data_IF_455211654301
#
_entry.id   IF_455211654301
#
_cell.length_a   1.000
_cell.length_b   1.000
_cell.length_c   1.000
_cell.angle_alpha   90.00
_cell.angle_beta   90.00
_cell.angle_gamma   90.00
#
_symmetry.space_group_name_H-M   'P 1'
#
loop_
_entity.id
_entity.type
_entity.pdbx_description
1 polymer ?
#
# COMPACT_ATOMS: atom_id res chain seq x y z
N UNK A 1 4.70 -1.13 -26.00
CA UNK A 1 5.29 -0.23 -25.32
C UNK A 1 7.07 -0.35 -25.46
N UNK A 2 8.22 0.38 -25.47
CA UNK A 2 9.50 -0.01 -25.23
C UNK A 2 9.81 -0.44 -23.86
N UNK A 3 11.18 -0.88 -23.64
CA UNK A 3 10.93 -1.69 -22.59
C UNK A 3 11.17 -0.57 -21.26
N UNK A 4 11.08 -1.10 -19.94
CA UNK A 4 10.49 0.00 -18.93
C UNK A 4 11.85 0.53 -18.45
N UNK A 5 12.87 1.88 -18.80
CA UNK A 5 13.60 2.00 -17.67
C UNK A 5 12.96 2.28 -16.63
N UNK A 6 14.51 2.19 -15.72
CA UNK A 6 14.37 1.79 -14.56
C UNK A 6 13.23 1.39 -13.89
N UNK A 7 12.84 0.11 -14.42
CA UNK A 7 11.20 -0.57 -14.09
C UNK A 7 11.40 -0.29 -12.46
N UNK A 8 12.66 -1.05 -11.50
CA UNK A 8 13.07 -1.22 -10.47
C UNK A 8 12.23 -0.05 -9.46
N UNK A 9 11.95 1.17 -9.92
CA UNK A 9 11.81 2.64 -9.56
C UNK A 9 10.18 2.31 -9.25
N UNK A 10 9.53 1.92 -10.84
CA UNK A 10 8.05 1.39 -10.73
C UNK A 10 7.38 0.36 -10.39
N UNK A 11 8.21 -0.84 -10.21
CA UNK A 11 7.88 -1.91 -9.34
C UNK A 11 8.03 -2.02 -7.34
N UNK A 12 8.77 -1.37 -7.30
CA UNK A 12 9.32 -1.06 -6.00
C UNK A 12 8.40 -0.02 -5.64
N UNK A 13 7.75 0.93 -5.81
CA UNK A 13 6.76 1.69 -5.66
C UNK A 13 5.18 1.01 -5.22
N UNK A 14 5.12 -0.21 -5.58
CA UNK A 14 4.18 -1.12 -5.03
C UNK A 14 4.39 -2.23 -4.31
N UNK A 15 5.70 -2.32 -3.77
CA UNK A 15 6.12 -3.51 -2.61
C UNK A 15 6.15 -3.22 -1.44
N UNK A 16 5.46 -4.10 -0.75
CA UNK A 16 5.64 -4.04 0.78
C UNK A 16 7.16 -4.95 1.15
N UNK A 17 7.87 -3.85 1.57
CA UNK A 17 9.33 -4.53 2.65
C UNK A 17 9.00 -5.14 3.26
N UNK A 18 7.99 -4.86 4.45
CA UNK A 18 7.52 -5.31 5.83
C UNK A 18 6.48 -6.76 5.48
N UNK A 19 6.41 -6.87 4.52
CA UNK A 19 5.04 -8.22 4.00
C UNK A 19 5.62 -9.24 4.71
N UNK A 20 4.05 -9.82 5.51
CA UNK A 20 4.50 -11.25 6.21
C UNK A 20 4.95 -12.13 5.17
N UNK A 21 4.78 -12.12 4.32
CA UNK A 21 5.15 -13.22 2.79
C UNK A 21 5.93 -12.53 2.67
N UNK A 22 7.50 -13.34 2.27
CA UNK A 22 8.21 -12.72 2.05
C UNK A 22 8.51 -12.84 0.71
N UNK A 23 7.84 -13.31 -0.43
CA UNK A 23 7.63 -13.43 -1.34
C UNK A 23 6.99 -12.18 -2.26
N UNK A 24 6.11 -11.78 -1.49
CA UNK A 24 5.66 -10.34 -2.29
C UNK A 24 6.38 -9.00 -1.31
N UNK A 25 7.84 -9.43 -1.15
CA UNK A 25 8.53 -8.44 -0.64
C UNK A 25 9.15 -7.78 -2.06
N UNK A 26 9.34 -8.18 -3.01
CA UNK A 26 10.15 -7.73 -4.34
C UNK A 26 8.94 -8.28 -5.59
N UNK A 27 9.15 -7.97 -6.50
CA UNK A 27 8.23 -8.20 -7.67
C UNK A 27 8.56 -9.71 -8.43
N UNK A 28 7.72 -10.10 -8.42
CA UNK A 28 7.58 -12.14 -8.92
C UNK A 28 6.55 -12.02 -10.18
N UNK A 29 6.94 -12.91 -11.00
CA UNK A 29 6.47 -13.34 -12.34
C UNK A 29 5.48 -14.77 -11.55
N UNK A 30 4.19 -14.26 -12.28
CA UNK A 30 2.70 -14.76 -11.64
C UNK A 30 2.31 -15.65 -12.66
N UNK A 31 3.09 -17.10 -12.63
CA UNK A 31 3.14 -18.16 -13.48
C UNK A 31 1.29 -18.59 -13.89
N UNK A 32 0.20 -17.73 -12.78
CA UNK A 32 -1.65 -17.84 -13.35
C UNK A 32 -1.87 -17.04 -14.56
N UNK A 33 -1.23 -15.88 -14.78
CA UNK A 33 -1.39 -14.80 -15.72
C UNK A 33 -0.40 -14.59 -16.79
N UNK A 34 0.79 -14.87 -16.52
CA UNK A 34 1.94 -14.63 -17.35
C UNK A 34 2.02 -13.11 -17.28
N UNK A 35 2.34 -12.53 -16.14
CA UNK A 35 2.62 -11.31 -15.85
C UNK A 35 3.18 -11.38 -14.54
N UNK A 36 4.61 -9.97 -14.82
CA UNK A 36 5.08 -9.76 -13.61
C UNK A 36 4.33 -8.41 -12.46
N UNK A 37 4.41 -9.16 -11.20
CA UNK A 37 3.36 -8.39 -10.27
C UNK A 37 4.19 -7.74 -9.20
N UNK A 38 4.04 -7.00 -8.98
CA UNK A 38 4.33 -6.49 -7.31
C UNK A 38 2.82 -5.91 -6.60
N UNK A 39 3.08 -5.82 -5.30
CA UNK A 39 1.80 -5.60 -4.63
C UNK A 39 2.05 -5.84 -2.85
N UNK A 40 1.58 -4.88 -2.28
CA UNK A 40 1.17 -4.64 -0.80
C UNK A 40 0.00 -4.50 -0.33
N UNK A 41 -0.61 -5.72 -1.04
CA UNK A 41 -1.82 -5.97 -0.69
C UNK A 41 -3.22 -5.02 -1.12
N UNK A 42 -2.60 -3.84 -0.85
CA UNK A 42 -3.77 -2.48 -1.32
C UNK A 42 -3.50 -1.81 -2.81
N UNK A 43 -2.41 -2.07 -3.12
CA UNK A 43 -1.97 -2.01 -4.94
C UNK A 43 -1.63 -2.85 -5.25
N UNK A 44 -1.82 -3.40 -6.56
CA UNK A 44 -1.43 -3.90 -7.82
C UNK A 44 -0.65 -4.07 -8.60
N UNK A 45 0.70 -3.41 -9.00
CA UNK A 45 0.40 -3.34 -10.86
C UNK A 45 1.20 -4.94 -11.03
N UNK A 46 0.52 -4.88 -12.48
CA UNK A 46 0.50 -6.16 -13.38
C UNK A 46 1.11 -5.97 -14.47
N UNK A 47 2.17 -6.49 -14.83
CA UNK A 47 2.90 -5.89 -16.74
C UNK A 47 3.38 -6.99 -16.72
N UNK A 48 2.81 -6.73 -18.56
CA UNK A 48 3.59 -8.00 -19.52
C UNK A 48 4.97 -8.27 -19.32
N UNK A 49 5.68 -9.21 -19.89
CA UNK A 49 7.12 -9.39 -19.43
C UNK A 49 7.58 -9.14 -20.62
N UNK A 50 7.12 -8.95 -21.73
CA UNK A 50 7.99 -8.23 -22.88
C UNK A 50 8.31 -6.59 -22.98
N UNK A 51 7.71 -5.79 -22.03
CA UNK A 51 8.45 -4.57 -21.44
C UNK A 51 9.23 -4.50 -20.22
N UNK A 52 9.54 -5.53 -19.79
CA UNK A 52 10.55 -5.79 -18.84
C UNK A 52 11.97 -5.95 -19.21
N UNK A 53 12.89 -5.72 -18.60
CA UNK A 53 14.21 -5.81 -19.16
C UNK A 53 14.80 -7.31 -17.98
N UNK A 54 14.26 -7.19 -16.82
CA UNK A 54 14.27 -8.78 -15.93
C UNK A 54 13.63 -9.66 -16.13
N UNK A 55 14.36 -11.03 -15.49
CA UNK A 55 13.51 -11.84 -15.43
C UNK A 55 13.19 -11.50 -13.42
N UNK A 56 12.06 -12.28 -13.12
CA UNK A 56 11.47 -12.26 -11.96
C UNK A 56 11.26 -13.77 -11.36
N UNK A 57 11.63 -13.77 -10.17
CA UNK A 57 11.22 -15.16 -9.68
C UNK A 57 9.68 -15.53 -9.66
N UNK A 58 9.48 -16.88 -9.89
CA UNK A 58 8.25 -17.24 -10.26
C UNK A 58 7.22 -17.44 -9.08
N UNK A 59 6.49 -17.08 -9.09
CA UNK A 59 5.13 -16.89 -7.84
C UNK A 59 3.56 -17.33 -8.36
N UNK A 60 2.82 -18.32 -7.76
CA UNK A 60 1.47 -17.82 -7.69
C UNK A 60 0.69 -17.11 -7.23
N UNK A 61 0.53 -15.92 -7.34
CA UNK A 61 -0.98 -15.11 -6.46
C UNK A 61 -2.00 -15.02 -7.30
N UNK A 62 -2.97 -14.86 -6.42
CA UNK A 62 -4.83 -14.91 -7.02
C UNK A 62 -5.11 -13.60 -6.23
N UNK A 63 -5.84 -12.80 -7.34
CA UNK A 63 -6.76 -11.86 -6.51
C UNK A 63 -8.31 -12.34 -6.30
N UNK A 64 -9.05 -11.76 -5.86
CA UNK A 64 -10.50 -11.74 -5.77
C UNK A 64 -10.88 -11.07 -7.03
N UNK A 65 -12.21 -12.02 -7.51
CA UNK A 65 -12.33 -11.19 -8.83
C UNK A 65 -12.55 -9.77 -9.35
N UNK A 66 -13.00 -9.55 -10.56
CA UNK A 66 -13.42 -7.80 -10.36
C UNK A 66 -14.70 -7.68 -10.75
N UNK A 67 -15.48 -7.04 -10.45
CA UNK A 67 -16.83 -6.26 -10.08
C UNK A 67 -17.24 -5.16 -10.73
N UNK A 68 -18.41 -5.55 -10.99
CA UNK A 68 -18.88 -3.62 -11.57
C UNK A 68 -17.89 -3.16 -12.55
N UNK A 69 -18.12 -3.47 -13.51
CA UNK A 69 -17.81 -3.55 -14.92
C UNK A 69 -18.33 -1.65 -15.32
N UNK A 70 -17.36 -1.03 -15.64
CA UNK A 70 -17.61 0.62 -15.78
C UNK A 70 -16.44 0.79 -17.41
N UNK A 71 -16.70 1.99 -18.03
CA UNK A 71 -15.88 3.18 -18.11
C UNK A 71 -15.69 4.11 -18.70
N UNK A 72 -14.81 4.59 -17.63
CA UNK A 72 -14.63 6.02 -17.19
C UNK A 72 -13.21 6.07 -17.69
N UNK A 73 -12.95 7.71 -17.55
CA UNK A 73 -11.32 7.98 -18.03
C UNK A 73 -11.58 9.09 -16.59
N UNK A 74 -9.81 8.29 -16.15
CA UNK A 74 -9.05 9.67 -14.82
C UNK A 74 -8.00 9.93 -15.26
N UNK A 75 -7.69 11.15 -15.15
CA UNK A 75 -7.01 12.00 -15.55
C UNK A 75 -6.02 12.30 -14.82
N UNK A 76 -4.57 12.43 -15.40
CA UNK A 76 -3.53 13.03 -14.00
C UNK A 76 -3.96 14.35 -13.35
N UNK A 77 -4.51 15.13 -14.51
CA UNK A 77 -5.05 16.73 -13.99
C UNK A 77 -6.30 16.26 -12.90
N UNK A 78 -7.05 15.16 -12.84
CA UNK A 78 -8.33 14.90 -12.24
C UNK A 78 -7.70 14.67 -10.75
N UNK A 79 -6.87 13.86 -10.56
CA UNK A 79 -5.70 13.04 -9.48
C UNK A 79 -5.17 14.36 -9.06
N UNK A 80 -4.17 14.66 -9.85
CA UNK A 80 -3.51 16.18 -9.01
C UNK A 80 -4.85 17.31 -7.97
N UNK A 81 -6.03 17.57 -8.40
CA UNK A 81 -6.59 18.35 -7.66
C UNK A 81 -7.54 17.65 -6.54
N UNK A 82 -7.58 16.30 -6.79
CA UNK A 82 -7.74 15.96 -5.61
C UNK A 82 -6.84 15.39 -4.38
N UNK A 83 -5.71 14.94 -4.57
CA UNK A 83 -4.05 15.29 -3.80
C UNK A 83 -4.73 16.66 -3.16
N UNK A 84 -4.41 17.61 -4.05
CA UNK A 84 -4.04 19.10 -3.51
C UNK A 84 -5.54 19.76 -2.90
N UNK A 85 -6.55 19.24 -2.79
CA UNK A 85 -7.54 19.40 -1.81
C UNK A 85 -7.95 18.36 -0.52
N UNK A 86 -6.66 17.53 -0.44
CA UNK A 86 -6.45 17.15 0.86
C UNK A 86 -6.24 17.32 1.73
N UNK A 87 -6.08 16.86 3.48
CA UNK A 87 -5.32 17.83 4.04
C UNK A 87 -4.07 17.27 4.25
N UNK A 88 -3.16 18.66 4.53
CA UNK A 88 -1.73 18.05 4.78
C UNK A 88 -0.47 18.17 5.84
N UNK A 89 -0.06 17.32 5.85
CA UNK A 89 1.22 17.22 6.92
C UNK A 89 2.43 17.64 7.23
N UNK A 90 2.96 17.97 8.00
CA UNK A 90 4.72 18.50 7.56
C UNK A 90 5.02 17.07 7.22
N UNK A 91 5.83 17.03 6.07
CA UNK A 91 6.58 15.74 5.84
C UNK A 91 7.73 15.49 6.97
N UNK A 92 7.90 14.39 7.16
CA UNK A 92 8.74 14.00 8.36
C UNK A 92 9.52 13.16 7.63
N UNK A 93 10.77 12.87 7.43
CA UNK A 93 11.88 11.66 6.93
C UNK A 93 12.49 11.26 7.95
N UNK A 94 12.51 9.60 7.97
CA UNK A 94 13.10 8.88 9.31
C UNK A 94 14.78 9.58 9.48
N UNK A 95 15.11 9.46 10.54
CA UNK A 95 16.79 9.88 10.19
C UNK A 95 17.33 8.34 11.01
N UNK A 96 16.95 8.22 12.05
CA UNK A 96 17.40 7.10 12.57
C UNK A 96 16.03 6.09 12.95
N UNK A 97 16.05 4.78 12.38
CA UNK A 97 14.72 3.71 12.73
C UNK A 97 15.08 3.21 13.87
N UNK A 98 13.30 2.98 14.72
CA UNK A 98 13.52 1.86 15.68
C UNK A 98 14.22 0.99 15.71
N UNK A 99 15.09 0.12 16.96
CA UNK A 99 15.53 -1.05 17.23
C UNK A 99 14.64 -1.79 17.76
N UNK A 100 14.48 -3.18 17.12
CA UNK A 100 13.85 -3.80 18.04
C UNK A 100 13.95 -4.81 19.53
N UNK A 101 13.31 -4.20 20.49
CA UNK A 101 13.64 -4.75 21.89
C UNK A 101 13.75 -6.36 21.45
N UNK A 102 14.95 -6.35 21.88
CA UNK A 102 15.29 -8.37 21.61
C UNK A 102 14.30 -9.16 22.85
N UNK A 103 14.42 -8.30 24.11
CA UNK A 103 13.68 -8.95 25.04
C UNK A 103 12.08 -9.55 24.10
N UNK A 104 11.63 -8.84 24.05
CA UNK A 104 10.21 -9.22 23.76
C UNK A 104 10.03 -9.45 21.98
N UNK A 105 10.82 -9.96 21.21
CA UNK A 105 10.85 -10.09 20.33
C UNK A 105 10.30 -8.81 19.33
N UNK A 106 10.00 -7.48 19.83
CA UNK A 106 9.01 -6.23 19.01
C UNK A 106 7.49 -6.14 19.53
N UNK A 107 7.16 -6.98 20.05
CA UNK A 107 6.00 -7.26 20.65
C UNK A 107 5.14 -6.42 21.69
N UNK A 108 6.53 -5.87 22.24
CA UNK A 108 6.29 -4.89 23.44
C UNK A 108 5.71 -5.99 24.63
N UNK A 109 5.33 -7.07 24.55
CA UNK A 109 4.57 -7.84 25.74
C UNK A 109 5.63 -9.03 26.05
N UNK A 110 5.69 -9.02 27.29
CA UNK A 110 6.09 -10.57 27.49
C UNK A 110 5.22 -11.62 28.57
N UNK A 111 5.86 -12.96 28.70
CA UNK A 111 5.23 -13.79 29.41
C UNK A 111 5.68 -13.97 30.78
N UNK A 112 4.72 -13.84 31.72
CA UNK A 112 4.64 -13.66 32.86
C UNK A 112 3.74 -15.52 34.10
N UNK A 113 5.15 -15.85 34.66
CA UNK A 113 4.68 -17.03 35.22
C UNK A 113 4.76 -16.50 36.97
N UNK A 114 3.57 -16.73 37.60
CA UNK A 114 4.07 -16.70 39.18
C UNK A 114 3.41 -17.79 39.91
N UNK A 115 4.54 -18.85 40.74
CA UNK A 115 3.69 -19.89 41.20
C UNK A 115 3.53 -19.39 42.72
N UNK A 116 2.27 -19.41 43.11
CA UNK A 116 1.71 -19.08 44.39
C UNK A 116 2.57 -20.16 45.33
N UNK A 117 2.55 -20.16 47.11
CA UNK A 117 2.71 -20.96 48.01
C UNK A 117 1.80 -22.40 48.42
N UNK A 118 1.00 -21.89 47.21
CA UNK A 118 -0.64 -23.21 47.33
C UNK A 118 -0.33 -23.98 46.24
N UNK A 119 1.16 -23.82 45.33
CA UNK A 119 1.66 -25.00 43.81
C UNK A 119 1.00 -24.30 42.77
N UNK A 120 -0.16 -22.97 42.64
CA UNK A 120 -0.43 -22.81 41.69
C UNK A 120 -0.25 -21.56 40.68
N UNK A 121 0.09 -21.80 39.18
CA UNK A 121 0.59 -21.09 38.59
C UNK A 121 -0.09 -19.66 38.03
N UNK A 122 -0.09 -19.01 38.10
CA UNK A 122 -0.76 -17.85 37.38
C UNK A 122 -0.11 -17.30 36.37
N UNK A 123 -0.81 -16.78 34.64
CA UNK A 123 0.34 -17.08 33.40
C UNK A 123 -0.54 -15.66 32.98
N UNK A 124 0.04 -14.28 32.84
CA UNK A 124 -0.19 -13.59 32.22
C UNK A 124 0.35 -12.87 31.34
N UNK A 125 0.35 -12.24 30.29
CA UNK A 125 0.88 -11.28 28.99
C UNK A 125 0.54 -9.64 29.99
N UNK A 126 2.07 -9.06 29.72
CA UNK A 126 2.24 -8.04 30.35
C UNK A 126 3.25 -6.92 29.82
N UNK A 127 3.04 -5.81 29.34
CA UNK A 127 4.42 -5.03 29.09
C UNK A 127 5.84 -5.08 29.65
N UNK A 128 6.45 -5.40 28.25
CA UNK A 128 7.95 -5.66 28.22
C UNK A 128 8.45 -4.91 29.45
N UNK A 129 9.19 -5.51 30.36
CA UNK A 129 9.70 -4.17 31.48
C UNK A 129 11.53 -3.90 31.07
N UNK A 130 11.65 -4.40 29.88
CA UNK A 130 12.74 -3.92 29.11
C UNK A 130 12.63 -2.27 28.19
N UNK A 131 11.67 -2.15 27.41
CA UNK A 131 11.24 -1.71 26.87
C UNK A 131 10.24 -0.76 27.01
N UNK A 132 9.28 -1.03 28.06
CA UNK A 132 8.06 -0.47 28.65
C UNK A 132 7.04 -0.42 28.04
N UNK A 133 6.87 -1.75 27.46
CA UNK A 133 5.77 -1.85 26.46
C UNK A 133 5.96 -1.09 24.78
N UNK A 134 6.76 -0.59 24.88
CA UNK A 134 6.98 -0.27 23.28
C UNK A 134 7.65 -1.40 22.09
N UNK A 135 8.47 -2.03 22.45
CA UNK A 135 8.34 -3.46 21.96
C UNK A 135 9.96 -2.93 21.11
N UNK A 136 10.31 -1.99 21.72
CA UNK A 136 11.42 -0.76 20.55
C UNK A 136 12.83 -0.79 22.08
N UNK A 137 14.17 -1.15 21.65
CA UNK A 137 15.07 -0.48 22.33
C UNK A 137 15.76 1.13 22.32
N UNK A 138 15.42 1.10 21.12
CA UNK A 138 15.76 2.74 20.82
C UNK A 138 14.42 3.42 20.04
N UNK A 139 13.96 4.64 20.28
CA UNK A 139 13.14 4.95 20.01
C UNK A 139 13.29 6.04 18.32
N UNK A 140 12.14 5.58 17.24
CA UNK A 140 12.35 5.90 15.84
C UNK A 140 12.38 7.18 15.97
N UNK A 141 13.20 8.06 15.29
CA UNK A 141 13.78 9.38 15.10
C UNK A 141 13.47 9.79 13.85
N UNK A 142 12.70 11.09 13.92
CA UNK A 142 11.83 11.82 12.58
C UNK A 142 12.39 12.97 12.99
N UNK A 143 12.80 14.00 11.30
CA UNK A 143 12.85 15.60 11.29
C UNK A 143 12.22 15.65 10.27
N UNK A 144 11.26 17.21 10.61
CA UNK A 144 10.53 17.58 9.46
C UNK A 144 11.38 18.65 8.07
N UNK A 145 11.04 17.93 7.24
CA UNK A 145 11.61 18.93 6.27
C UNK A 145 11.70 20.34 6.15
N UNK A 146 9.90 20.59 6.10
CA UNK A 146 9.49 21.65 6.05
C UNK A 146 8.20 21.56 4.63
N UNK A 147 8.77 20.49 4.11
CA UNK A 147 7.76 20.42 3.42
C UNK A 147 6.11 20.22 3.43
N UNK A 148 5.02 20.25 2.85
CA UNK A 148 3.91 20.58 3.17
C UNK A 148 3.58 18.27 1.97
N UNK A 149 3.13 17.59 2.72
CA UNK A 149 2.88 16.15 1.82
C UNK A 149 1.22 16.44 2.19
N UNK A 150 0.49 15.39 1.16
CA UNK A 150 -0.65 14.94 1.55
C UNK A 150 -0.72 13.94 2.92
N UNK A 151 -1.81 13.78 3.85
CA UNK A 151 -2.14 13.38 4.68
C UNK A 151 -2.18 11.60 3.90
N UNK A 152 -1.36 10.51 4.47
CA UNK A 152 -1.33 9.15 3.51
C UNK A 152 -2.86 8.38 3.59
N UNK A 153 -3.61 8.74 5.06
CA UNK A 153 -5.01 8.52 5.14
C UNK A 153 -6.14 9.07 4.75
N UNK A 154 -5.90 10.46 4.40
CA UNK A 154 -6.74 11.06 3.65
C UNK A 154 -7.51 10.24 2.62
N UNK A 155 -9.11 10.79 2.57
CA UNK A 155 -10.21 9.71 1.36
C UNK A 155 -10.19 10.38 0.23
N UNK A 156 -9.93 9.60 -0.56
CA UNK A 156 -10.78 10.16 -2.05
C UNK A 156 -11.30 9.21 -2.57
N UNK A 157 -12.70 9.84 -2.87
CA UNK A 157 -13.79 9.12 -3.88
C UNK A 157 -13.25 9.26 -5.31
N UNK A 158 -12.91 7.95 -5.80
CA UNK A 158 -13.37 7.82 -7.28
C UNK A 158 -14.52 7.10 -7.98
N UNK A 159 -15.27 8.07 -8.02
CA UNK A 159 -16.37 7.07 -8.65
C UNK A 159 -17.44 6.00 -7.59
N UNK A 160 -17.69 4.94 -7.24
CA UNK A 160 -18.41 4.38 -6.41
C UNK A 160 -17.21 3.95 -5.33
N UNK A 161 -15.89 4.03 -5.43
CA UNK A 161 -15.28 3.58 -4.57
C UNK A 161 -14.40 4.98 -3.86
N UNK A 162 -13.78 4.38 -2.47
CA UNK A 162 -13.07 5.02 -1.72
C UNK A 162 -11.83 4.41 -1.69
N UNK A 163 -10.48 5.56 -1.48
CA UNK A 163 -9.53 5.01 -1.25
C UNK A 163 -8.65 5.91 -0.58
N UNK A 164 -7.38 5.37 0.02
CA UNK A 164 -6.66 6.42 0.80
C UNK A 164 -5.64 7.35 -0.22
N UNK A 165 -5.07 8.11 0.36
CA UNK A 165 -4.77 9.20 -0.91
C UNK A 165 -3.41 8.77 -0.90
N UNK A 166 -2.44 7.57 -0.20
CA UNK A 166 -1.38 7.13 -0.41
C UNK A 166 -1.30 6.10 -1.15
N UNK A 167 -2.68 5.06 -2.21
CA UNK A 167 -2.74 4.14 -3.02
C UNK A 167 -3.20 4.93 -4.15
N UNK A 168 -3.82 6.37 -3.95
CA UNK A 168 -4.28 7.33 -5.34
C UNK A 168 -2.92 7.78 -5.30
N UNK A 169 -1.56 8.20 -4.83
CA UNK A 169 -0.57 8.43 -5.19
C UNK A 169 0.22 7.67 -6.01
N UNK A 170 0.25 6.04 -5.60
CA UNK A 170 0.81 5.40 -6.22
C UNK A 170 0.62 5.30 -7.80
N UNK A 171 -0.51 5.16 -7.93
CA UNK A 171 -1.49 5.47 -9.30
C UNK A 171 -1.06 6.39 -10.18
N UNK A 172 -0.73 8.02 -9.64
CA UNK A 172 -0.19 8.95 -10.09
C UNK A 172 1.22 8.84 -10.60
N UNK A 173 1.98 8.19 -9.44
CA UNK A 173 2.94 8.01 -9.71
C UNK A 173 3.38 7.25 -10.93
N UNK A 174 2.99 6.03 -11.10
CA UNK A 174 3.10 5.01 -12.25
C UNK A 174 2.69 5.68 -13.32
N UNK A 175 1.42 6.79 -13.58
CA UNK A 175 0.94 7.73 -14.88
C UNK A 175 1.92 8.57 -14.98
N UNK A 176 3.20 9.37 -13.63
CA UNK A 176 3.98 9.96 -14.24
C UNK A 176 5.38 9.43 -14.91
N UNK A 177 5.90 8.30 -14.36
CA UNK A 177 6.42 7.91 -14.60
C UNK A 177 6.64 7.47 -15.94
N UNK A 178 5.73 7.10 -16.23
CA UNK A 178 5.54 6.22 -17.59
C UNK A 178 4.96 7.49 -18.55
N UNK A 179 4.99 8.57 -18.44
CA UNK A 179 4.20 9.69 -19.60
C UNK A 179 2.73 9.39 -19.86
N UNK A 180 1.73 8.89 -18.71
CA UNK A 180 0.05 8.52 -19.27
C UNK A 180 -0.59 9.87 -18.50
N UNK A 181 -1.11 10.68 -19.72
CA UNK A 181 -1.58 11.54 -19.27
C UNK A 181 -3.38 11.36 -18.18
N UNK A 182 -3.91 10.05 -18.91
CA UNK A 182 -5.64 9.45 -18.47
C UNK A 182 -5.29 8.02 -18.78
N UNK A 183 -5.98 7.56 -17.74
CA UNK A 183 -6.04 5.79 -17.66
C UNK A 183 -7.49 5.47 -17.97
N UNK A 184 -8.23 4.13 -17.96
CA UNK A 184 -9.33 3.67 -18.32
C UNK A 184 -9.69 2.80 -16.41
N UNK A 185 -10.69 3.57 -16.37
CA UNK A 185 -10.72 2.55 -15.44
C UNK A 185 -12.16 1.76 -15.64
N UNK A 186 -11.63 0.61 -15.88
CA UNK A 186 -12.75 -0.73 -15.92
C UNK A 186 -13.53 -0.96 -15.11
N UNK A 187 -13.01 -1.36 -13.71
CA UNK A 187 -14.39 -1.69 -12.86
C UNK A 187 -14.13 -0.98 -11.48
N UNK A 188 -14.80 -0.62 -10.88
CA UNK A 188 -15.47 0.33 -9.82
C UNK A 188 -16.30 -0.15 -8.81
N UNK A 189 -15.82 -0.90 -8.11
CA UNK A 189 -16.79 -1.96 -6.84
C UNK A 189 -16.38 -0.92 -5.76
N UNK A 190 -17.47 -0.81 -4.91
CA UNK A 190 -17.01 -0.15 -3.27
C UNK A 190 -16.34 -0.88 -2.79
N UNK A 191 -16.65 -2.42 -2.80
CA UNK A 191 -16.23 -3.63 -1.77
C UNK A 191 -15.32 -4.83 -2.83
N UNK A 192 -14.98 -4.04 -3.62
CA UNK A 192 -13.92 -4.99 -4.79
C UNK A 192 -13.11 -4.59 -5.26
N UNK A 193 -12.01 -5.23 -5.61
CA UNK A 193 -10.89 -4.80 -6.75
C UNK A 193 -11.34 -3.26 -7.72
N UNK A 194 -10.97 -2.66 -7.65
CA UNK A 194 -10.78 -1.48 -9.03
C UNK A 194 -9.64 -1.67 -9.91
N UNK A 195 -9.67 -1.75 -10.67
CA UNK A 195 -8.62 -1.95 -12.31
C UNK A 195 -8.95 -0.66 -13.36
N UNK A 196 -7.34 -0.27 -13.23
CA UNK A 196 -7.12 0.93 -13.79
C UNK A 196 -5.89 0.77 -15.16
N UNK A 197 -6.89 0.47 -16.25
CA UNK A 197 -5.82 -0.10 -17.64
C UNK A 197 -4.96 1.41 -17.92
N UNK A 198 -4.13 1.02 -17.63
CA UNK A 198 -2.77 2.13 -17.82
C UNK A 198 -2.40 1.97 -19.77
N UNK A 199 -1.92 1.10 -20.27
CA UNK A 199 -2.22 0.88 -21.61
C UNK A 199 -2.48 -1.01 -22.08
N UNK A 200 -1.78 -1.83 -22.81
CA UNK A 200 -1.92 -2.66 -23.55
C UNK A 200 -0.97 -3.58 -22.51
N UNK A 201 -0.34 -3.12 -21.62
CA UNK A 201 1.11 -3.96 -21.51
C UNK A 201 0.86 -3.83 -19.68
N UNK A 202 0.13 -2.59 -18.90
CA UNK A 202 -0.09 -2.26 -18.02
C UNK A 202 -1.13 -2.06 -16.92
N UNK A 203 -1.76 -2.90 -16.19
CA UNK A 203 -2.55 -2.46 -15.53
C UNK A 203 -2.35 -2.65 -13.77
N UNK A 204 -3.20 -1.15 -13.42
CA UNK A 204 -3.45 -1.09 -11.47
C UNK A 204 -4.19 -1.63 -11.11
N UNK A 205 -4.31 -2.62 -9.94
CA UNK A 205 -5.76 -2.56 -9.12
C UNK A 205 -5.32 -1.98 -8.12
N UNK A 206 -6.45 -1.29 -7.52
CA UNK A 206 -6.42 -0.82 -5.94
C UNK A 206 -7.95 -1.26 -5.32
N UNK A 207 -7.48 -1.54 -4.17
CA UNK A 207 -8.46 -2.09 -2.96
C UNK A 207 -9.31 -0.84 -2.50
N UNK A 208 -10.81 -0.96 -2.46
CA UNK A 208 -10.96 0.37 -2.10
C UNK A 208 -11.41 0.57 -0.36
N UNK A 209 -11.27 1.22 0.32
CA UNK A 209 -11.56 1.38 1.81
C UNK A 209 -13.15 1.03 1.95
N UNK A 210 -13.18 -0.18 2.99
CA UNK A 210 -14.65 -0.76 3.14
C UNK A 210 -14.95 0.00 4.59
N UNK A 211 -15.92 0.98 3.99
CA UNK A 211 -16.76 1.86 5.29
C UNK A 211 -17.75 0.60 5.65
N UNK A 212 -18.02 0.46 7.20
CA UNK A 212 -19.14 0.67 7.95
C UNK A 212 -20.55 1.14 7.11
N UNK A 213 -21.44 0.71 7.83
CA UNK A 213 -22.93 1.33 7.19
C UNK A 213 -22.88 2.86 7.17
N UNK A 214 -22.12 3.53 8.20
CA UNK A 214 -22.29 4.92 8.65
C UNK A 214 -21.07 5.73 8.60
N UNK A 215 -20.64 5.72 7.58
CA UNK A 215 -19.42 6.73 7.47
C UNK A 215 -18.97 6.80 5.51
N UNK A 216 -19.13 7.80 5.13
CA UNK A 216 -18.79 8.32 3.64
C UNK A 216 -18.58 9.57 3.15
N UNK A 217 -17.83 10.22 4.21
CA UNK A 217 -16.93 11.71 4.40
C UNK A 217 -15.88 11.37 3.51
N UNK A 218 -15.41 11.56 2.51
CA UNK A 218 -14.12 11.90 1.90
C UNK A 218 -13.32 13.46 1.96
N UNK A 219 -12.17 13.27 2.00
CA UNK A 219 -11.84 14.83 1.60
C UNK A 219 -11.45 15.19 0.47
N UNK A 220 -11.63 14.42 -0.92
CA UNK A 220 -11.79 14.85 -2.03
C UNK A 220 -12.37 14.25 -2.83
N UNK A 221 -12.85 14.10 -3.99
CA UNK A 221 -13.10 13.58 -5.47
C UNK A 221 -12.39 13.90 -6.78
N UNK A 222 -12.32 12.82 -7.09
CA UNK A 222 -11.40 12.99 -8.40
C UNK A 222 -12.91 12.54 -9.75
N UNK A 223 -13.18 13.55 -10.46
CA UNK A 223 -13.73 14.29 -11.25
C UNK A 223 -13.45 13.27 -12.54
N UNK A 224 -14.32 12.44 -12.61
CA UNK A 224 -14.19 11.08 -13.87
C UNK A 224 -15.08 11.83 -15.55
N UNK A 225 -14.60 11.67 -16.39
CA UNK A 225 -14.88 11.72 -17.77
C UNK A 225 -15.30 10.52 -18.27
#
# INVERSE_FOLDING_TARGET
MEIIKNEAELLNMFCAKNNEREVLREPFYNTNFNEVWSTDNYALIQITPNVLAKEYPNYEFRITGLDSPCKKVVSVEAINKALEACPKVDEEIVIQDSEKCEECDGFGEVYWEYTDNSGHTHEREFGCPVCDGTGESTHKKTKKTGKQIVKEDAVINIGNAYFLAYNISKLKFAMDFLDISSVELTHNSPKAPNQFVLNEDIQIVLMPIIFGDNHHNCDAVVELK
#
